data_IF_471751743241
#
_entry.id   IF_471751743241
#
_cell.length_a   1.000
_cell.length_b   1.000
_cell.length_c   1.000
_cell.angle_alpha   90.00
_cell.angle_beta   90.00
_cell.angle_gamma   90.00
#
_symmetry.space_group_name_H-M   'P 1'
#
loop_
_entity.id
_entity.type
_entity.pdbx_description
1 polymer ?
#
# COMPACT_ATOMS: atom_id res chain seq x y z
N UNK A 1 -2.74 9.40 -54.67
CA UNK A 1 -1.62 8.93 -53.19
C UNK A 1 -2.39 9.41 -52.22
N UNK A 2 -2.01 8.45 -51.42
CA UNK A 2 -2.70 7.77 -50.06
C UNK A 2 -1.46 8.62 -49.11
N UNK A 3 -2.19 9.94 -48.10
CA UNK A 3 -1.48 10.67 -47.26
C UNK A 3 -0.94 9.70 -46.39
N UNK A 4 0.25 10.03 -46.34
CA UNK A 4 1.29 9.43 -45.05
C UNK A 4 0.39 9.99 -44.01
N UNK A 5 0.05 9.29 -43.17
CA UNK A 5 -0.65 9.69 -42.02
C UNK A 5 0.70 10.72 -41.08
N UNK A 6 0.62 11.91 -40.55
CA UNK A 6 1.41 12.30 -39.32
C UNK A 6 2.21 10.88 -38.59
N UNK A 7 3.41 10.66 -38.66
CA UNK A 7 3.36 10.01 -37.73
C UNK A 7 3.65 10.96 -35.87
N UNK A 8 1.80 10.02 -35.53
CA UNK A 8 1.36 10.78 -34.16
C UNK A 8 2.55 10.45 -33.27
N UNK A 9 3.47 11.50 -32.95
CA UNK A 9 4.06 11.49 -31.98
C UNK A 9 3.53 11.59 -30.11
N UNK A 10 3.96 10.67 -29.51
CA UNK A 10 3.37 10.22 -28.14
C UNK A 10 4.32 11.32 -27.17
N UNK A 11 3.23 12.39 -27.18
CA UNK A 11 3.77 13.65 -25.96
C UNK A 11 2.78 13.51 -24.87
N UNK A 12 3.12 14.28 -23.88
CA UNK A 12 2.77 14.30 -22.45
C UNK A 12 1.28 15.09 -22.67
N UNK A 13 0.95 15.90 -23.66
CA UNK A 13 -0.40 16.18 -24.10
C UNK A 13 -1.28 14.98 -24.95
N UNK A 14 -0.58 14.44 -25.29
CA UNK A 14 -1.20 13.34 -25.68
C UNK A 14 -2.67 12.61 -24.71
N UNK A 15 -4.06 12.62 -25.56
CA UNK A 15 -5.14 11.90 -24.12
C UNK A 15 -4.59 10.73 -23.47
N UNK A 16 -4.30 9.86 -24.79
CA UNK A 16 -3.81 8.28 -24.30
C UNK A 16 -2.73 8.50 -22.56
N UNK A 17 -1.65 8.78 -23.00
CA UNK A 17 -0.59 9.19 -21.60
C UNK A 17 -1.47 9.53 -20.42
N UNK A 18 -2.59 10.91 -20.85
CA UNK A 18 -2.99 11.25 -19.64
C UNK A 18 -3.60 10.58 -18.98
N UNK A 19 -4.33 9.72 -19.65
CA UNK A 19 -5.30 8.33 -19.17
C UNK A 19 -4.52 7.38 -18.54
N UNK A 20 -3.68 6.76 -19.26
CA UNK A 20 -2.91 5.84 -18.58
C UNK A 20 -1.88 6.24 -17.10
N UNK A 21 -0.95 7.91 -17.15
CA UNK A 21 -1.02 8.38 -15.91
C UNK A 21 -1.83 8.18 -15.27
N UNK A 22 -2.82 9.12 -15.21
CA UNK A 22 -4.70 8.67 -14.31
C UNK A 22 -5.11 6.96 -14.04
N UNK A 23 -4.49 6.63 -14.94
CA UNK A 23 -4.88 5.22 -14.27
C UNK A 23 -3.89 4.97 -13.10
N UNK A 24 -2.81 4.60 -13.54
CA UNK A 24 -2.08 4.20 -12.22
C UNK A 24 -2.11 5.16 -11.08
N UNK A 25 -1.79 6.62 -11.31
CA UNK A 25 -2.59 7.35 -10.19
C UNK A 25 -4.06 6.63 -9.35
N UNK A 26 -4.43 6.32 -9.69
CA UNK A 26 -6.04 5.97 -9.26
C UNK A 26 -5.49 4.56 -8.85
N UNK A 27 -4.92 3.42 -9.12
CA UNK A 27 -4.30 2.35 -8.90
C UNK A 27 -3.65 2.74 -7.29
N UNK A 28 -2.19 3.56 -7.65
CA UNK A 28 -1.46 3.90 -6.34
C UNK A 28 -2.39 4.44 -5.27
N UNK A 29 -3.32 5.45 -5.31
CA UNK A 29 -4.37 5.77 -3.97
C UNK A 29 -5.31 4.67 -3.81
N UNK A 30 -5.97 4.08 -4.49
CA UNK A 30 -6.51 3.20 -4.04
C UNK A 30 -5.66 2.02 -3.34
N UNK A 31 -4.26 1.63 -3.62
CA UNK A 31 -3.56 1.04 -2.52
C UNK A 31 -2.89 2.06 -1.21
N UNK A 32 -2.77 3.06 -1.71
CA UNK A 32 -2.65 3.80 -0.21
C UNK A 32 -4.19 4.17 0.92
N UNK A 33 -5.44 4.00 0.03
CA UNK A 33 -6.30 4.13 1.16
C UNK A 33 -6.67 2.40 1.63
N UNK A 34 -6.09 1.53 0.69
CA UNK A 34 -6.22 -0.03 1.52
C UNK A 34 -5.06 -0.25 2.96
N UNK A 35 -3.94 0.18 2.39
CA UNK A 35 -2.84 0.22 3.30
C UNK A 35 -3.51 1.08 4.45
N UNK A 36 -4.43 2.45 4.65
CA UNK A 36 -4.63 3.25 5.93
C UNK A 36 -5.66 2.59 6.14
N UNK A 37 -7.13 2.14 5.69
CA UNK A 37 -7.72 1.17 6.23
C UNK A 37 -7.53 -0.49 6.76
N UNK A 38 -6.27 -1.41 6.64
CA UNK A 38 -6.37 -1.89 6.89
C UNK A 38 -5.41 -1.42 8.43
N UNK A 39 -4.99 -0.36 9.05
CA UNK A 39 -4.54 0.59 10.19
C UNK A 39 -5.84 0.49 10.99
N UNK A 40 -6.75 1.61 10.02
CA UNK A 40 -8.00 1.51 10.96
C UNK A 40 -8.93 0.53 11.68
N UNK A 41 -9.13 -0.57 10.86
CA UNK A 41 -9.84 -2.25 10.90
C UNK A 41 -9.04 -2.35 11.58
N UNK A 42 -7.47 -2.26 12.19
CA UNK A 42 -6.23 -3.28 13.08
C UNK A 42 -7.09 -2.45 14.31
N UNK A 43 -6.98 -1.17 14.42
CA UNK A 43 -7.55 -0.11 15.86
C UNK A 43 -8.56 -0.73 16.37
N UNK A 44 -9.55 -0.98 15.58
CA UNK A 44 -11.08 -1.00 15.73
C UNK A 44 -10.96 -2.44 16.41
N UNK A 45 -10.44 -3.77 15.87
CA UNK A 45 -10.25 -5.08 16.34
C UNK A 45 -9.67 -5.17 17.93
N UNK A 46 -8.26 -4.68 17.27
CA UNK A 46 -7.94 -4.20 19.03
C UNK A 46 -8.18 -3.95 20.05
N UNK A 47 -9.06 -2.82 19.48
CA UNK A 47 -9.92 -1.91 21.04
C UNK A 47 -11.00 -2.73 21.31
N UNK A 48 -11.56 -3.27 20.53
CA UNK A 48 -12.82 -4.20 20.69
C UNK A 48 -12.49 -5.57 21.51
N UNK A 49 -11.42 -6.50 21.56
CA UNK A 49 -11.13 -7.18 21.99
C UNK A 49 -10.32 -6.97 23.47
N UNK A 50 -9.53 -5.77 23.55
CA UNK A 50 -8.89 -5.19 24.97
C UNK A 50 -10.40 -5.05 25.33
N UNK A 51 -11.45 -4.21 25.15
CA UNK A 51 -12.60 -4.39 26.05
C UNK A 51 -13.30 -5.61 26.51
N UNK A 52 -13.21 -6.33 25.80
CA UNK A 52 -14.20 -7.37 26.09
C UNK A 52 -13.17 -8.35 27.41
N UNK A 53 -11.80 -8.16 27.11
CA UNK A 53 -10.94 -8.83 27.47
C UNK A 53 -10.83 -8.21 29.03
N UNK A 54 -11.20 -6.84 29.30
CA UNK A 54 -11.20 -6.12 30.32
C UNK A 54 -12.91 -6.57 31.30
N UNK A 55 -13.53 -6.47 30.59
CA UNK A 55 -14.71 -7.39 31.30
C UNK A 55 -14.98 -8.99 31.95
N UNK A 56 -13.39 -10.09 31.69
CA UNK A 56 -13.14 -11.29 31.82
C UNK A 56 -11.95 -11.62 32.99
N UNK A 57 -11.61 -10.61 33.37
CA UNK A 57 -10.70 -10.75 34.85
C UNK A 57 -9.71 -11.80 34.25
N UNK A 58 -9.40 -12.32 32.81
CA UNK A 58 -8.53 -12.93 32.24
C UNK A 58 -7.30 -11.75 31.11
N UNK A 59 -6.46 -11.31 32.24
CA UNK A 59 -5.54 -10.44 31.23
C UNK A 59 -4.46 -11.04 30.20
N UNK A 60 -4.48 -12.56 30.56
CA UNK A 60 -3.83 -12.43 29.39
C UNK A 60 -4.15 -13.21 27.77
N UNK A 61 -5.56 -12.79 27.94
CA UNK A 61 -6.73 -13.08 26.58
C UNK A 61 -6.41 -11.30 25.93
N UNK A 62 -5.53 -10.69 26.53
CA UNK A 62 -5.26 -9.41 25.73
C UNK A 62 -4.33 -9.81 25.10
N UNK A 63 -3.58 -10.78 24.70
CA UNK A 63 -2.97 -11.00 23.94
C UNK A 63 -3.26 -11.66 22.55
N UNK A 64 -4.65 -11.87 22.73
CA UNK A 64 -5.26 -12.29 21.73
C UNK A 64 -5.30 -11.06 19.96
N UNK A 65 -5.48 -9.80 21.34
CA UNK A 65 -5.24 -8.74 20.22
C UNK A 65 -3.90 -8.56 19.34
N UNK A 66 -3.09 -9.25 19.02
CA UNK A 66 -1.88 -9.88 18.61
C UNK A 66 -2.12 -10.45 17.15
N UNK A 67 -3.14 -11.26 17.19
CA UNK A 67 -3.55 -11.86 16.17
C UNK A 67 -4.01 -10.96 15.08
N UNK A 68 -5.18 -10.08 15.12
CA UNK A 68 -5.59 -9.27 14.18
C UNK A 68 -4.20 -8.00 13.80
N UNK A 69 -3.48 -7.85 14.69
CA UNK A 69 -2.37 -6.66 14.89
C UNK A 69 -1.22 -7.78 13.42
N UNK A 70 -0.79 -8.77 13.77
CA UNK A 70 0.31 -9.74 12.72
C UNK A 70 -0.58 -9.91 11.43
N UNK A 71 -1.90 -9.79 11.42
CA UNK A 71 -2.39 -10.25 10.04
C UNK A 71 -2.40 -8.87 9.36
N UNK A 72 -3.02 -7.73 10.13
CA UNK A 72 -3.26 -6.15 9.14
C UNK A 72 -1.24 -6.15 9.42
N UNK A 73 -0.73 -6.15 9.78
CA UNK A 73 0.71 -5.79 9.73
C UNK A 73 1.55 -6.65 7.85
N UNK A 74 1.02 -7.68 8.14
CA UNK A 74 1.40 -8.47 6.67
C UNK A 74 0.43 -7.48 5.46
N UNK A 75 -1.17 -7.24 5.38
CA UNK A 75 -1.72 -7.01 4.65
C UNK A 75 -1.35 -5.19 4.36
N UNK A 76 -0.84 -4.64 5.32
CA UNK A 76 -0.51 -3.27 5.06
C UNK A 76 0.94 -3.10 4.31
N UNK A 77 1.95 -3.51 4.68
CA UNK A 77 3.04 -3.96 3.98
C UNK A 77 3.39 -4.76 2.18
N UNK A 78 1.92 -5.51 2.47
CA UNK A 78 1.76 -5.99 1.04
C UNK A 78 1.14 -4.67 -0.07
N UNK A 79 -0.28 -3.92 0.52
CA UNK A 79 -0.82 -2.83 -0.18
C UNK A 79 0.56 -1.56 -0.51
N UNK A 80 1.39 -1.57 0.73
CA UNK A 80 2.45 -0.72 0.28
C UNK A 80 3.57 -0.87 -0.61
N UNK A 81 3.73 -2.19 -0.35
CA UNK A 81 4.18 -2.80 -1.32
C UNK A 81 3.99 -2.76 -2.75
N UNK A 82 2.83 -2.98 -3.24
CA UNK A 82 2.23 -2.69 -4.21
C UNK A 82 2.35 -1.16 -4.80
N UNK A 83 1.64 -0.25 -3.87
CA UNK A 83 2.02 0.97 -4.19
C UNK A 83 3.16 1.63 -4.19
N UNK A 84 4.53 1.12 -3.77
CA UNK A 84 5.87 1.49 -4.45
C UNK A 84 6.12 0.62 -5.85
N UNK A 85 5.47 -0.18 -5.81
CA UNK A 85 5.56 -1.11 -7.13
C UNK A 85 5.12 -0.24 -8.63
N UNK A 86 3.85 0.32 -8.19
CA UNK A 86 3.34 1.48 -9.19
C UNK A 86 3.80 2.48 -9.20
N UNK A 87 4.14 3.09 -8.09
CA UNK A 87 4.99 4.14 -8.06
C UNK A 87 6.48 4.17 -9.12
N UNK A 88 7.16 2.60 -8.87
CA UNK A 88 8.26 2.65 -10.09
C UNK A 88 7.76 2.73 -11.34
N UNK A 89 6.61 2.32 -12.07
CA UNK A 89 6.04 1.85 -13.23
C UNK A 89 5.91 3.16 -13.73
N UNK A 90 5.30 4.33 -12.71
CA UNK A 90 4.64 5.59 -13.37
C UNK A 90 5.80 6.38 -13.44
N UNK A 91 7.28 6.18 -12.16
CA UNK A 91 8.11 7.19 -12.74
C UNK A 91 8.74 6.59 -13.79
N UNK A 92 9.10 5.46 -14.42
CA UNK A 92 9.54 4.69 -16.03
C UNK A 92 9.13 5.47 -17.02
N UNK A 93 7.56 4.99 -16.70
CA UNK A 93 6.60 5.69 -17.82
C UNK A 93 6.58 6.97 -18.49
N UNK A 94 7.17 8.03 -17.13
CA UNK A 94 7.66 9.23 -17.01
C UNK A 94 8.72 9.10 -18.14
N UNK A 95 9.76 8.68 -17.59
CA UNK A 95 10.97 8.70 -18.23
C UNK A 95 10.84 8.52 -19.72
N UNK A 96 10.73 6.97 -19.61
CA UNK A 96 10.52 7.27 -20.99
C UNK A 96 9.52 7.84 -22.28
N UNK A 97 8.66 8.81 -21.69
CA UNK A 97 8.15 9.78 -22.33
C UNK A 97 9.14 10.80 -22.49
N UNK A 98 10.14 10.90 -21.80
CA UNK A 98 10.38 12.23 -22.02
C UNK A 98 12.30 12.41 -22.89
N UNK A 99 12.13 11.06 -22.46
CA UNK A 99 13.33 10.32 -23.70
C UNK A 99 12.84 9.30 -25.08
N UNK A 100 11.40 10.04 -25.28
CA UNK A 100 11.32 9.54 -26.85
C UNK A 100 10.92 8.65 -26.71
N UNK A 101 10.93 7.85 -25.76
CA UNK A 101 11.22 6.04 -26.19
C UNK A 101 10.17 5.30 -25.88
N UNK A 102 8.36 5.91 -25.54
CA UNK A 102 7.25 5.59 -25.66
C UNK A 102 6.76 4.68 -26.68
N UNK A 103 6.09 3.21 -26.10
CA UNK A 103 6.11 2.64 -27.45
C UNK A 103 4.27 2.09 -27.41
N UNK A 104 3.60 1.62 -28.33
CA UNK A 104 2.29 1.86 -27.82
C UNK A 104 1.99 0.57 -26.54
N UNK A 105 2.51 -0.42 -26.66
CA UNK A 105 2.80 -1.59 -25.74
C UNK A 105 2.76 -1.32 -24.23
N UNK A 106 3.22 0.50 -24.00
CA UNK A 106 3.60 0.69 -22.75
C UNK A 106 2.07 1.41 -22.15
N UNK A 107 1.49 1.96 -23.37
CA UNK A 107 0.29 3.22 -22.82
C UNK A 107 -0.94 1.54 -22.35
N UNK A 108 -0.51 0.55 -22.13
CA UNK A 108 -1.94 -0.50 -21.46
C UNK A 108 -1.20 -1.05 -20.46
N UNK A 109 0.01 -0.87 -20.36
CA UNK A 109 0.61 -1.66 -19.36
C UNK A 109 -0.13 -1.04 -17.66
N UNK A 110 -0.62 -1.83 -17.01
CA UNK A 110 -0.64 -1.97 -15.53
C UNK A 110 -0.32 -2.65 -14.63
N UNK A 111 1.16 -2.80 -14.33
CA UNK A 111 2.09 -3.66 -13.60
C UNK A 111 2.70 -3.21 -12.49
N UNK A 112 2.69 -3.41 -11.39
CA UNK A 112 3.41 -2.65 -10.70
C UNK A 112 5.45 -3.23 -10.92
N UNK A 113 6.36 -2.51 -10.89
CA UNK A 113 7.37 -2.69 -11.42
C UNK A 113 8.68 -3.38 -10.30
N UNK A 114 9.39 -3.86 -10.39
CA UNK A 114 10.17 -4.33 -8.93
C UNK A 114 9.99 -5.69 -8.62
N UNK A 115 10.79 -6.37 -7.64
CA UNK A 115 10.58 -8.07 -7.00
C UNK A 115 9.28 -7.35 -6.18
N UNK A 116 8.15 -8.62 -6.12
CA UNK A 116 7.51 -8.25 -5.23
C UNK A 116 7.58 -8.38 -3.53
N UNK A 117 8.62 -9.31 -3.64
CA UNK A 117 9.01 -9.63 -2.13
C UNK A 117 9.72 -8.92 -1.77
N UNK A 118 10.90 -8.27 -2.82
CA UNK A 118 11.56 -7.05 -1.85
C UNK A 118 10.44 -6.11 -1.80
N UNK A 119 9.82 -5.45 -2.36
CA UNK A 119 9.57 -4.24 -1.84
C UNK A 119 8.42 -4.66 -0.77
N UNK A 120 7.43 -5.60 -0.70
CA UNK A 120 6.83 -5.72 0.45
C UNK A 120 7.84 -6.14 1.52
N UNK A 121 8.94 -6.39 1.30
CA UNK A 121 10.02 -6.39 2.99
C UNK A 121 11.00 -5.18 2.84
N UNK A 122 10.79 -4.12 1.83
CA UNK A 122 11.14 -2.76 2.34
C UNK A 122 9.87 -2.10 3.01
N UNK A 123 8.34 -2.81 2.62
CA UNK A 123 7.23 -1.91 3.27
C UNK A 123 7.48 -2.06 4.34
N UNK A 124 7.36 -3.85 4.84
CA UNK A 124 7.25 -4.17 6.38
C UNK A 124 8.41 -3.44 7.11
N UNK A 125 9.70 -2.75 6.68
CA UNK A 125 10.41 -1.83 6.85
C UNK A 125 9.93 -0.47 7.35
N UNK A 126 9.53 -0.52 6.85
CA UNK A 126 8.92 1.29 6.40
C UNK A 126 8.55 1.98 8.09
N UNK A 127 8.71 3.08 8.03
CA UNK A 127 8.17 4.13 9.40
C UNK A 127 6.98 3.74 9.42
N UNK A 128 6.36 4.00 8.48
CA UNK A 128 4.83 4.00 8.17
C UNK A 128 4.32 2.53 8.89
N UNK A 129 5.12 1.32 8.40
CA UNK A 129 4.34 0.16 8.94
C UNK A 129 4.83 -0.55 10.19
N UNK A 130 6.16 -0.02 10.88
CA UNK A 130 6.71 -1.04 11.85
C UNK A 130 6.37 0.56 13.03
N UNK A 131 6.51 1.63 12.45
CA UNK A 131 6.51 2.47 13.87
C UNK A 131 4.86 2.47 13.95
N UNK A 132 3.95 2.58 13.12
CA UNK A 132 2.35 2.49 13.73
C UNK A 132 1.83 1.01 14.35
N UNK A 133 2.86 -0.07 13.95
CA UNK A 133 2.18 -1.31 14.34
C UNK A 133 3.09 -1.65 15.72
N UNK A 134 4.33 -1.10 16.42
CA UNK A 134 5.06 -1.30 17.34
C UNK A 134 4.36 -0.14 18.22
N UNK A 135 3.87 1.11 18.28
CA UNK A 135 3.12 1.60 19.06
C UNK A 135 1.96 0.56 19.74
N UNK A 136 1.09 0.09 18.62
CA UNK A 136 0.12 -0.60 18.61
C UNK A 136 0.52 -1.92 20.07
N UNK A 137 1.10 -2.54 19.16
CA UNK A 137 2.08 -3.61 19.88
C UNK A 137 2.07 -2.97 21.63
N UNK A 138 2.85 -2.55 21.78
CA UNK A 138 3.40 -1.51 23.00
C UNK A 138 2.21 -1.23 24.00
N UNK A 139 0.62 -0.41 23.36
CA UNK A 139 -0.11 -0.48 23.89
C UNK A 139 -1.25 -1.73 24.07
N UNK A 140 -1.01 -2.20 23.51
CA UNK A 140 -1.40 -4.00 23.94
C UNK A 140 -1.05 -4.10 25.30
N UNK A 141 0.68 -4.40 25.17
CA UNK A 141 1.02 -4.61 26.50
C UNK A 141 0.84 -3.89 27.48
N UNK A 142 0.52 -2.73 27.56
CA UNK A 142 0.92 -1.75 28.62
C UNK A 142 -0.97 -2.13 29.04
N UNK A 143 -1.96 -2.38 28.47
CA UNK A 143 -3.24 -2.60 28.81
C UNK A 143 -3.59 -4.11 29.41
N UNK A 144 -2.51 -4.77 28.99
CA UNK A 144 -2.40 -6.13 29.57
C UNK A 144 -1.29 -6.27 30.62
N UNK A 145 -0.99 -5.16 31.42
CA UNK A 145 -0.17 -4.81 32.24
C UNK A 145 -0.77 -4.15 33.27
N UNK A 146 -1.58 -2.91 33.13
CA UNK A 146 -1.99 -1.95 33.95
C UNK A 146 -3.42 -1.99 34.27
N UNK A 147 -4.41 -2.39 33.26
CA UNK A 147 -5.79 -2.23 33.07
C UNK A 147 -6.09 -3.60 33.60
N UNK A 148 -5.79 -4.74 32.91
CA UNK A 148 -6.14 -6.06 33.15
C UNK A 148 -5.05 -6.15 34.37
N UNK A 149 -5.50 -6.74 35.85
CA UNK A 149 -4.96 -7.40 36.89
C UNK A 149 -5.88 -8.81 36.71
#
# INVERSE_FOLDING_TARGET
MPEKKPNREITETSPSVQTHLGILQGVIERMASNSNSAKTWCITLVSAILVVVAGKNKPDYALLALLPTILFVALDAYYLGMEKGLRNSYNEFVRKLHDGSITPEDLFSVSPKGGPSKLQWEAFKSFSVWGFYSVLAALIVVARIFVLK
#
